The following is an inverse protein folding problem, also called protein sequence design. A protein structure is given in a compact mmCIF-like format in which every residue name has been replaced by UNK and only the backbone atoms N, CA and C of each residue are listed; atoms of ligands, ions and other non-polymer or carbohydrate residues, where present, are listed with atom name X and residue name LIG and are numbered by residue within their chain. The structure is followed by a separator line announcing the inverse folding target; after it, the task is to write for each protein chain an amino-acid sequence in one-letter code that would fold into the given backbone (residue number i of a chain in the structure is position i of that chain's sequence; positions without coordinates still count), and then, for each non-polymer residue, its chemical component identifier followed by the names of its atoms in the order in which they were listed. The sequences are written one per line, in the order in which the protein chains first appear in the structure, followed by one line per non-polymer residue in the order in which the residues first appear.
data_IF_972714866143
#
_entry.id   IF_972714866143
#
_cell.length_a   1.000
_cell.length_b   1.000
_cell.length_c   1.000
_cell.angle_alpha   90.00
_cell.angle_beta   90.00
_cell.angle_gamma   90.00
#
_symmetry.space_group_name_H-M   'P 1'
#
loop_
_entity.id
_entity.type
_entity.pdbx_description
1 polymer ?
#
# COMPACT_ATOMS: atom_id res chain seq x y z
N UNK A 1 26.98 2.00 6.70
CA UNK A 1 26.38 1.13 7.30
C UNK A 1 24.49 1.07 6.80
N UNK A 2 24.09 0.41 6.56
CA UNK A 2 22.80 -0.15 6.16
C UNK A 2 21.16 1.20 6.54
N UNK A 3 20.83 1.81 5.71
CA UNK A 3 19.78 2.59 6.43
C UNK A 3 18.23 2.27 6.52
N UNK A 4 18.32 1.25 5.68
CA UNK A 4 16.78 0.23 5.92
C UNK A 4 17.00 -1.07 5.84
N UNK A 5 15.69 -1.69 6.61
CA UNK A 5 15.22 -2.63 6.66
C UNK A 5 14.36 -2.89 6.09
N UNK A 6 13.96 -4.63 5.25
CA UNK A 6 12.89 -4.79 4.67
C UNK A 6 11.88 -6.11 5.42
N UNK A 7 11.46 -6.32 6.03
CA UNK A 7 10.52 -7.22 6.53
C UNK A 7 9.35 -8.02 5.86
N UNK A 8 9.41 -9.44 5.55
CA UNK A 8 8.27 -9.86 5.17
C UNK A 8 7.54 -10.38 6.47
N UNK A 9 6.52 -10.70 6.38
CA UNK A 9 5.68 -10.36 7.52
C UNK A 9 4.27 -11.69 7.11
N UNK A 10 4.31 -13.25 7.43
CA UNK A 10 3.08 -13.23 7.33
C UNK A 10 2.18 -13.34 8.14
N UNK A 11 0.81 -13.21 8.04
CA UNK A 11 -0.61 -12.45 8.87
C UNK A 11 -1.34 -13.56 8.99
N UNK A 12 -2.02 -14.44 9.58
CA UNK A 12 -3.16 -14.84 9.79
C UNK A 12 -4.52 -14.32 9.61
N UNK A 13 -5.18 -14.94 8.57
CA UNK A 13 -6.59 -13.63 7.87
C UNK A 13 -7.53 -14.77 8.96
N UNK A 14 -7.27 -15.73 8.95
CA UNK A 14 -8.50 -16.05 10.72
C UNK A 14 -7.87 -16.00 11.27
N UNK A 15 -6.48 -16.00 12.14
CA UNK A 15 -6.30 -15.90 13.51
C UNK A 15 -5.24 -14.70 13.91
N UNK A 16 -5.20 -14.55 15.24
CA UNK A 16 -4.33 -13.53 15.31
C UNK A 16 -3.18 -13.41 15.16
N UNK A 17 -2.81 -14.24 14.56
CA UNK A 17 -1.38 -15.24 15.11
C UNK A 17 -0.23 -13.86 13.50
N UNK A 18 0.76 -13.62 13.66
CA UNK A 18 1.80 -13.10 12.88
C UNK A 18 3.16 -13.78 13.03
N UNK A 19 4.04 -14.08 11.60
CA UNK A 19 4.75 -14.57 12.08
C UNK A 19 5.90 -14.41 10.84
N UNK A 20 6.86 -13.56 11.34
CA UNK A 20 8.29 -12.98 10.48
C UNK A 20 8.76 -13.55 9.94
N UNK A 21 8.62 -13.87 8.38
CA UNK A 21 9.56 -15.06 7.80
C UNK A 21 10.73 -14.72 6.83
N UNK A 22 11.31 -13.52 6.61
CA UNK A 22 12.27 -12.92 6.45
C UNK A 22 12.85 -11.49 6.48
N UNK A 23 14.21 -11.16 6.62
CA UNK A 23 14.36 -9.97 6.62
C UNK A 23 15.62 -9.22 6.30
N UNK A 24 16.11 -8.12 5.13
CA UNK A 24 16.94 -7.96 4.55
C UNK A 24 17.45 -6.45 5.09
N UNK A 25 18.68 -6.23 5.03
CA UNK A 25 19.30 -5.11 5.81
C UNK A 25 19.95 -4.67 4.53
N UNK A 26 19.82 -3.49 4.26
CA UNK A 26 20.56 -2.66 2.78
C UNK A 26 20.29 -1.26 2.75
N UNK A 27 20.86 -0.69 1.54
CA UNK A 27 20.60 0.74 1.34
C UNK A 27 19.67 0.63 0.18
N UNK A 28 18.63 1.18 -0.02
CA UNK A 28 17.35 1.35 -0.94
C UNK A 28 17.42 -0.19 -1.95
N UNK A 29 16.96 -1.19 -0.96
CA UNK A 29 16.35 -2.25 -1.55
C UNK A 29 15.96 -2.09 -3.20
N UNK A 30 16.78 -2.64 -4.12
CA UNK A 30 15.57 -2.16 -5.70
C UNK A 30 14.51 -3.45 -5.50
N UNK A 31 13.41 -2.46 -6.57
CA UNK A 31 12.16 -2.83 -7.02
C UNK A 31 12.54 -4.46 -7.65
N UNK A 32 13.22 -4.53 -8.50
CA UNK A 32 13.58 -5.66 -8.93
C UNK A 32 14.24 -7.24 -7.62
N UNK A 33 14.78 -6.61 -7.61
CA UNK A 33 15.26 -7.60 -5.42
C UNK A 33 14.13 -7.84 -4.89
N UNK A 34 13.39 -6.58 -4.54
CA UNK A 34 11.77 -6.84 -3.75
C UNK A 34 10.80 -7.97 -4.46
N UNK A 35 10.72 -7.82 -5.82
CA UNK A 35 9.89 -8.44 -6.74
C UNK A 35 10.38 -10.06 -6.47
N UNK A 36 11.49 -10.39 -6.08
CA UNK A 36 12.25 -11.87 -6.32
C UNK A 36 11.95 -12.32 -4.97
N UNK A 37 12.15 -11.14 -3.89
CA UNK A 37 12.23 -11.58 -2.48
C UNK A 37 10.38 -11.96 -1.95
N UNK A 38 9.64 -10.92 -2.97
CA UNK A 38 8.28 -11.13 -2.56
C UNK A 38 8.01 -13.23 -3.15
N UNK A 39 7.98 -13.11 -4.67
CA UNK A 39 7.79 -14.16 -5.12
C UNK A 39 8.72 -15.43 -4.67
N UNK A 40 9.94 -15.31 -4.00
CA UNK A 40 10.61 -16.31 -2.96
C UNK A 40 9.51 -16.64 -1.67
N UNK A 41 9.24 -15.73 -0.88
CA UNK A 41 8.14 -15.36 0.38
C UNK A 41 6.92 -16.49 -0.30
N UNK A 42 6.63 -15.79 -1.39
CA UNK A 42 5.17 -17.02 -1.72
C UNK A 42 5.51 -18.59 -1.67
N UNK A 43 6.29 -19.05 -2.58
CA UNK A 43 7.42 -19.73 -2.93
C UNK A 43 7.26 -20.83 -1.63
N UNK A 44 7.81 -20.10 -0.70
CA UNK A 44 8.26 -20.99 0.99
C UNK A 44 7.35 -20.81 1.76
N UNK A 45 6.05 -19.80 1.71
CA UNK A 45 4.59 -20.30 2.46
C UNK A 45 4.03 -21.40 1.43
N UNK A 46 4.03 -21.52 0.36
CA UNK A 46 3.11 -22.92 -0.53
C UNK A 46 3.88 -23.68 -0.23
N UNK A 47 5.13 -23.88 -0.37
CA UNK A 47 6.20 -25.39 0.45
C UNK A 47 6.12 -25.71 1.90
N UNK A 48 4.82 -24.44 2.79
CA UNK A 48 4.64 -24.91 4.13
C UNK A 48 3.47 -24.89 3.96
N UNK A 49 2.35 -25.27 2.92
CA UNK A 49 1.13 -25.69 2.87
C UNK A 49 0.52 -24.69 3.18
N UNK A 50 1.00 -23.57 3.36
CA UNK A 50 0.27 -21.93 3.89
C UNK A 50 -0.54 -21.21 1.98
N UNK A 51 -1.86 -21.08 2.40
CA UNK A 51 -2.53 -20.42 1.18
C UNK A 51 -2.00 -18.71 1.49
N UNK A 52 -1.64 -17.59 0.46
CA UNK A 52 -1.55 -16.82 0.52
C UNK A 52 -2.65 -15.98 -0.48
N UNK A 53 -2.94 -15.61 0.50
CA UNK A 53 -4.66 -14.63 -0.47
C UNK A 53 -3.91 -13.26 -1.10
N UNK A 54 -2.87 -12.76 -0.22
CA UNK A 54 -2.50 -11.31 -0.92
C UNK A 54 -1.50 -10.72 -0.36
N UNK A 55 -0.95 -9.76 -0.58
CA UNK A 55 0.39 -9.12 -0.72
C UNK A 55 0.34 -7.82 -0.04
N UNK A 56 0.48 -7.31 0.79
CA UNK A 56 0.60 -5.78 1.74
C UNK A 56 1.68 -4.81 2.00
N UNK A 57 1.44 -3.39 1.25
CA UNK A 57 2.71 -2.47 1.60
C UNK A 57 2.10 -1.64 1.12
N UNK A 58 3.01 -0.39 1.69
CA UNK A 58 2.52 1.08 1.41
C UNK A 58 2.97 1.20 0.00
N UNK A 59 2.27 2.73 -0.37
CA UNK A 59 2.51 2.93 -1.81
C UNK A 59 3.52 3.82 -2.01
N UNK A 60 4.58 3.67 -1.73
CA UNK A 60 5.46 3.83 -2.13
C UNK A 60 6.02 3.51 -3.31
N UNK A 61 7.41 4.46 -4.43
CA UNK A 61 7.00 4.13 -5.55
C UNK A 61 7.83 2.73 -5.97
N UNK A 62 8.70 2.67 -4.72
CA UNK A 62 9.86 1.19 -5.21
C UNK A 62 8.53 -0.10 -4.91
N UNK A 63 8.17 -0.04 -4.08
CA UNK A 63 6.61 -1.02 -3.95
C UNK A 63 5.98 -1.38 -5.23
N UNK A 64 5.39 0.42 -6.14
CA UNK A 64 4.72 0.32 -7.20
C UNK A 64 5.06 -0.62 -7.93
N UNK A 65 6.79 0.04 -8.36
CA UNK A 65 7.21 -0.43 -9.59
C UNK A 65 7.48 -2.25 -8.58
N UNK A 66 7.91 -2.40 -7.81
CA UNK A 66 8.04 -4.06 -7.26
C UNK A 66 6.64 -4.73 -8.09
N UNK A 67 5.47 -4.45 -7.63
CA UNK A 67 4.21 -4.94 -7.93
C UNK A 67 3.72 -4.88 -9.61
N UNK A 68 4.69 -3.61 -10.18
CA UNK A 68 4.58 -3.62 -11.74
C UNK A 68 5.48 -5.26 -12.36
N UNK A 69 6.72 -5.26 -11.91
CA UNK A 69 7.68 -6.30 -12.22
C UNK A 69 6.67 -7.62 -12.03
N UNK A 70 6.18 -7.77 -10.86
CA UNK A 70 5.37 -9.15 -10.42
C UNK A 70 4.06 -9.02 -11.68
N UNK A 71 3.21 -8.33 -12.39
CA UNK A 71 1.85 -8.35 -13.38
C UNK A 71 1.24 -7.55 -13.40
N UNK A 72 1.47 -6.57 -12.01
CA UNK A 72 0.05 -5.80 -11.86
C UNK A 72 0.82 -4.42 -12.87
N UNK A 73 -0.65 -3.68 -12.98
CA UNK A 73 -1.26 -2.11 -13.78
C UNK A 73 -1.73 -1.39 -13.12
N UNK A 74 -1.11 -0.38 -12.63
CA UNK A 74 -1.92 0.56 -11.76
C UNK A 74 -2.53 2.08 -12.26
N UNK A 75 -1.58 1.75 -13.62
CA UNK A 75 -2.56 2.72 -15.08
C UNK A 75 -3.52 2.48 -15.89
N UNK A 76 -3.82 3.79 -15.91
CA UNK A 76 -5.29 3.62 -16.93
C UNK A 76 -6.80 3.96 -16.04
N UNK A 77 -7.58 3.11 -16.56
CA UNK A 77 -8.85 3.25 -16.12
C UNK A 77 -9.29 2.13 -14.77
N UNK A 78 -10.19 2.78 -14.26
CA UNK A 78 -10.56 1.48 -12.94
C UNK A 78 -10.79 0.01 -13.53
N UNK A 79 -11.17 -0.09 -14.80
CA UNK A 79 -11.62 -1.45 -15.58
C UNK A 79 -10.50 -1.86 -16.01
N UNK A 80 -9.08 -0.93 -16.41
CA UNK A 80 -7.89 -1.32 -16.68
C UNK A 80 -6.90 -2.00 -15.77
N UNK A 81 -7.08 -1.43 -14.54
CA UNK A 81 -6.07 -2.06 -13.84
C UNK A 81 -6.45 -3.66 -13.32
N UNK A 82 -5.08 -3.80 -13.16
CA UNK A 82 -4.42 -4.97 -13.13
C UNK A 82 -3.75 -5.29 -11.41
N UNK A 83 -4.60 -5.87 -10.47
CA UNK A 83 -4.30 -5.56 -8.88
C UNK A 83 -3.64 -6.98 -8.37
N UNK A 84 -3.68 -8.06 -9.11
CA UNK A 84 -2.83 -9.47 -8.46
C UNK A 84 -1.95 -9.61 -9.27
N UNK A 85 -1.20 -10.63 -9.02
CA UNK A 85 -0.16 -11.51 -9.53
C UNK A 85 -0.69 -12.89 -9.38
N UNK A 86 -0.19 -13.99 -10.47
CA UNK A 86 -0.74 -15.13 -10.71
C UNK A 86 0.84 -15.37 -9.42
N UNK A 87 0.55 -16.66 -8.85
CA UNK A 87 1.19 -17.71 -7.57
C UNK A 87 2.37 -17.94 -8.58
N UNK A 88 3.11 -17.64 -8.07
CA UNK A 88 4.37 -18.57 -9.11
C UNK A 88 5.14 -20.17 -9.26
N UNK A 89 4.27 -20.64 -8.34
CA UNK A 89 4.03 -22.05 -8.03
C UNK A 89 2.55 -22.69 -8.21
N UNK A 90 1.65 -22.44 -7.46
CA UNK A 90 0.66 -22.45 -7.42
C UNK A 90 -0.46 -22.38 -8.58
N UNK A 91 0.07 -21.29 -9.29
CA UNK A 91 -0.66 -20.65 -9.94
C UNK A 91 -2.22 -20.06 -9.64
N UNK A 92 -2.43 -19.71 -8.46
CA UNK A 92 -3.29 -19.33 -7.63
C UNK A 92 -3.32 -17.25 -8.05
N UNK A 93 -4.53 -16.50 -8.68
CA UNK A 93 -4.24 -15.30 -7.90
C UNK A 93 -3.96 -15.50 -6.57
N UNK A 94 -3.07 -14.21 -6.44
CA UNK A 94 -2.58 -13.07 -5.31
C UNK A 94 -2.84 -12.02 -5.33
N UNK A 95 -3.59 -11.36 -4.33
CA UNK A 95 -3.95 -10.20 -4.74
C UNK A 95 -2.98 -8.68 -4.02
N UNK A 96 -2.70 -7.33 -4.20
CA UNK A 96 -1.92 -6.71 -4.09
C UNK A 96 -2.72 -5.57 -3.29
N UNK A 97 -2.38 -5.05 -1.91
CA UNK A 97 -3.45 -4.48 -1.15
C UNK A 97 -2.36 -3.24 -0.78
N UNK A 98 -2.42 -1.76 -1.07
CA UNK A 98 -1.63 -0.99 -0.50
C UNK A 98 -2.19 -0.43 0.64
N UNK A 99 -1.49 -0.48 1.62
CA UNK A 99 -1.72 -0.64 3.07
C UNK A 99 -3.22 1.69 3.06
N UNK A 100 -4.24 1.31 3.78
CA UNK A 100 -5.26 2.04 2.99
C UNK A 100 -4.87 3.53 3.98
N UNK A 101 -4.39 3.31 5.31
CA UNK A 101 -3.71 4.37 6.03
C UNK A 101 -2.36 5.13 5.44
N UNK A 102 -1.61 4.48 4.64
CA UNK A 102 -1.10 5.38 4.32
C UNK A 102 -1.03 6.13 3.19
N UNK A 103 -2.09 5.27 1.82
CA UNK A 103 -2.53 5.35 0.81
C UNK A 103 -3.99 6.87 1.05
N UNK A 104 -4.46 7.15 1.92
CA UNK A 104 -5.25 8.48 2.64
C UNK A 104 -4.43 9.62 3.24
N UNK A 105 -3.42 8.78 3.67
CA UNK A 105 -2.14 10.36 4.36
C UNK A 105 -1.39 10.61 2.64
N UNK A 106 -1.58 10.16 1.72
CA UNK A 106 -0.59 10.66 0.41
C UNK A 106 -1.89 11.62 -0.28
N UNK A 107 -3.30 10.96 -0.20
CA UNK A 107 -3.98 11.57 -1.15
C UNK A 107 -4.79 13.03 -0.13
N UNK A 108 -4.58 12.62 1.14
CA UNK A 108 -4.42 14.13 1.95
C UNK A 108 -3.77 14.82 1.57
N UNK A 109 -2.49 14.63 2.12
CA UNK A 109 -0.97 15.64 1.45
C UNK A 109 -0.87 16.02 -0.15
N UNK A 110 -1.82 15.21 -1.22
CA UNK A 110 -1.78 15.51 -2.56
C UNK A 110 -2.56 16.95 -2.64
N UNK A 111 -4.45 16.68 -1.79
CA UNK A 111 -5.19 17.61 -1.58
C UNK A 111 -4.59 19.21 -0.89
N UNK A 112 -3.41 18.82 0.09
CA UNK A 112 -3.02 20.41 0.32
C UNK A 112 -1.92 21.28 0.01
N UNK A 113 -1.56 19.74 -0.47
CA UNK A 113 -0.05 20.54 -1.87
C UNK A 113 -0.86 20.99 -2.85
N UNK A 114 -1.90 20.61 -3.93
CA UNK A 114 -2.26 21.07 -4.92
C UNK A 114 -3.65 22.38 -4.22
N UNK A 115 -3.95 22.15 -3.21
CA UNK A 115 -4.71 23.19 -2.61
C UNK A 115 -6.36 22.96 -3.14
N UNK A 116 -6.53 22.13 -4.35
CA UNK A 116 -7.66 21.92 -5.28
C UNK A 116 -7.43 20.59 -5.92
N UNK A 117 -8.83 19.75 -5.60
CA UNK A 117 -8.56 18.63 -6.96
C UNK A 117 -10.10 18.40 -7.59
N UNK A 118 -9.72 18.22 -9.14
CA UNK A 118 -11.12 18.03 -10.04
C UNK A 118 -11.47 16.60 -9.62
N UNK A 119 -12.66 16.40 -9.08
CA UNK A 119 -13.41 14.57 -9.86
C UNK A 119 -13.57 14.44 -11.00
N UNK A 120 -14.02 13.75 -11.44
CA UNK A 120 -14.79 12.85 -12.17
C UNK A 120 -15.89 13.69 -13.39
N UNK A 121 -16.42 14.17 -12.32
CA UNK A 121 -17.88 14.84 -12.74
C UNK A 121 -17.49 16.37 -12.85
N UNK A 122 -16.25 17.07 -12.34
CA UNK A 122 -15.89 18.35 -12.90
C UNK A 122 -15.58 19.26 -11.67
N UNK A 123 -16.50 18.31 -10.43
CA UNK A 123 -16.59 19.13 -9.42
C UNK A 123 -15.41 19.32 -8.56
N UNK A 124 -15.02 20.60 -7.92
CA UNK A 124 -13.63 21.00 -7.15
C UNK A 124 -13.40 20.68 -5.61
N UNK A 125 -12.52 19.90 -5.15
CA UNK A 125 -12.54 19.23 -4.05
C UNK A 125 -11.02 20.50 -3.37
N UNK A 126 -11.68 21.17 -2.29
CA UNK A 126 -10.65 22.09 -1.79
C UNK A 126 -9.99 21.98 -0.72
N UNK A 127 -8.72 22.10 -0.88
CA UNK A 127 -8.13 22.22 0.94
C UNK A 127 -9.07 22.81 1.65
N UNK A 128 -9.02 24.35 1.24
CA UNK A 128 -10.09 25.38 2.23
C UNK A 128 -11.08 24.72 2.87
N UNK A 129 -11.82 23.73 2.53
CA UNK A 129 -12.59 23.20 3.28
C UNK A 129 -12.53 22.56 4.62
N UNK A 130 -11.36 21.92 4.38
CA UNK A 130 -10.61 20.97 5.48
C UNK A 130 -10.05 21.97 6.63
N UNK A 131 -9.57 23.37 5.94
CA UNK A 131 -8.90 24.62 7.55
C UNK A 131 -10.31 25.20 7.47
N UNK A 132 -11.56 25.41 7.13
CA UNK A 132 -12.74 25.82 7.76
C UNK A 132 -13.29 24.76 9.01
N UNK A 133 -13.46 23.85 8.54
CA UNK A 133 -14.03 22.64 9.25
C UNK A 133 -13.34 22.56 10.46
N UNK A 134 -11.30 22.83 10.50
CA UNK A 134 -10.90 22.83 11.60
C UNK A 134 -11.12 24.06 12.52
N UNK A 135 -11.20 25.36 12.34
CA UNK A 135 -11.93 26.64 12.39
C UNK A 135 -13.16 26.25 13.53
N UNK A 136 -13.72 25.75 13.01
CA UNK A 136 -14.78 25.84 13.27
C UNK A 136 -15.09 24.64 14.56
N UNK A 137 -14.51 23.63 14.07
CA UNK A 137 -14.14 22.76 15.22
C UNK A 137 -13.55 23.50 16.93
N UNK A 138 -12.34 24.33 16.53
CA UNK A 138 -11.84 24.99 17.37
C UNK A 138 -12.72 26.00 18.43
N UNK A 139 -13.60 26.40 18.00
CA UNK A 139 -14.69 27.71 18.03
C UNK A 139 -15.99 26.55 18.45
N UNK A 140 -16.44 25.58 18.47
CA UNK A 140 -17.59 24.95 19.15
C UNK A 140 -16.47 24.02 20.11
N UNK A 141 -15.16 23.77 20.42
CA UNK A 141 -14.85 22.81 21.09
C UNK A 141 -14.42 21.82 21.15
N UNK A 142 -15.36 20.99 19.40
CA UNK A 142 -15.20 19.93 19.64
C UNK A 142 -13.75 18.99 18.90
N UNK A 143 -13.19 18.58 19.73
CA UNK A 143 -11.94 17.82 19.67
C UNK A 143 -11.94 16.74 19.00
N UNK A 144 -12.54 16.22 18.29
CA UNK A 144 -12.74 15.10 17.03
C UNK A 144 -12.07 14.76 16.27
N UNK A 145 -11.24 15.45 15.39
CA UNK A 145 -9.99 15.50 14.58
C UNK A 145 -8.83 15.15 15.06
N UNK A 146 -8.17 14.22 15.36
CA UNK A 146 -7.15 13.53 15.67
C UNK A 146 -6.69 14.03 13.96
N UNK A 147 -6.10 15.12 13.59
CA UNK A 147 -5.49 15.85 12.18
C UNK A 147 -4.36 14.69 12.12
N UNK A 148 -4.30 13.17 11.70
CA UNK A 148 -3.12 12.44 11.52
C UNK A 148 -2.19 13.33 10.05
#
# INVERSE_FOLDING_TARGET
MASEALLFLLVGTRSHRKCPIGYFLGHKISAKDQAKLVSKSLEMAAKAGLKVWSVTADGTAVNLRTFEILGCSFNGSYNEMTTSIIHPTTGEEVFIILDPCHMLKLARNALAHLGTIVDGEGNAIRWHHIEELQKLQEVEGLNLLLVF
#
